data_IF_022208890115
#
_entry.id   IF_022208890115
#
_cell.length_a   1.000
_cell.length_b   1.000
_cell.length_c   1.000
_cell.angle_alpha   90.00
_cell.angle_beta   90.00
_cell.angle_gamma   90.00
#
_symmetry.space_group_name_H-M   'P 1'
#
loop_
_entity.id
_entity.type
_entity.pdbx_description
1 polymer ?
#
# COMPACT_ATOMS: atom_id res chain seq x y z
N UNK A 1 0.94 23.01 3.61
CA UNK A 1 2.12 22.44 2.50
C UNK A 1 1.21 21.20 0.98
N UNK A 2 1.11 21.41 0.29
CA UNK A 2 -0.08 20.21 -0.79
C UNK A 2 1.53 19.58 -1.64
N UNK A 3 0.93 18.57 -1.66
CA UNK A 3 1.45 17.69 -2.44
C UNK A 3 0.94 16.70 -3.44
N UNK A 4 1.38 16.28 -5.10
CA UNK A 4 0.35 15.33 -5.36
C UNK A 4 0.85 14.02 -5.09
N UNK A 5 -0.16 13.01 -4.48
CA UNK A 5 -0.59 11.70 -4.32
C UNK A 5 -0.53 11.14 -5.95
N UNK A 6 0.44 10.06 -5.67
CA UNK A 6 -0.02 8.89 -6.95
C UNK A 6 0.08 7.57 -6.55
N UNK A 7 -1.18 6.83 -6.53
CA UNK A 7 -1.01 5.48 -5.84
C UNK A 7 -0.66 4.50 -7.70
N UNK A 8 -0.13 3.87 -7.54
CA UNK A 8 0.33 3.12 -8.65
C UNK A 8 0.08 1.64 -8.61
N UNK A 9 -1.14 0.88 -9.05
CA UNK A 9 -2.03 -0.21 -8.91
C UNK A 9 -1.77 -0.85 -10.36
N UNK A 10 -1.99 -2.72 -10.46
CA UNK A 10 -1.75 -3.19 -11.69
C UNK A 10 -2.83 -2.77 -12.63
N UNK A 11 -4.08 -2.61 -11.65
CA UNK A 11 -5.15 -2.34 -12.88
C UNK A 11 -5.52 -0.97 -13.26
N UNK A 12 -4.86 0.20 -12.62
CA UNK A 12 -5.02 1.91 -12.62
C UNK A 12 -4.23 2.73 -11.45
N UNK A 13 -3.80 3.56 -12.25
CA UNK A 13 -2.92 4.64 -11.53
C UNK A 13 -4.17 5.92 -11.50
N UNK A 14 -3.74 6.16 -9.90
CA UNK A 14 -4.46 7.31 -9.87
C UNK A 14 -3.84 8.67 -8.88
N UNK A 15 -4.05 9.81 -8.59
CA UNK A 15 -3.39 10.71 -8.37
C UNK A 15 -4.48 11.91 -7.64
N UNK A 16 -4.06 12.60 -6.67
CA UNK A 16 -4.67 14.10 -6.37
C UNK A 16 -4.00 14.66 -5.59
N UNK A 17 -4.44 16.27 -5.86
CA UNK A 17 -2.89 17.28 -5.05
C UNK A 17 -3.62 16.93 -3.17
N UNK A 18 -2.93 16.62 -2.27
CA UNK A 18 -3.22 16.09 -1.00
C UNK A 18 -2.65 17.57 -0.05
N UNK A 19 -3.30 17.66 0.67
CA UNK A 19 -3.06 18.97 1.79
C UNK A 19 -2.45 17.79 2.95
N UNK A 20 -1.10 17.61 2.69
CA UNK A 20 0.16 16.82 3.72
C UNK A 20 0.01 17.41 5.29
N UNK A 21 -0.80 18.51 5.71
CA UNK A 21 -1.00 18.83 7.11
C UNK A 21 -2.35 18.26 7.72
N UNK A 22 -3.35 18.30 7.04
CA UNK A 22 -4.77 17.60 7.40
C UNK A 22 -4.93 15.90 6.82
N UNK A 23 -4.48 15.79 5.54
CA UNK A 23 -4.71 14.57 4.98
C UNK A 23 -5.95 14.40 4.19
N UNK A 24 -6.50 15.71 3.42
CA UNK A 24 -7.30 16.18 3.15
C UNK A 24 -7.19 15.85 1.60
N UNK A 25 -7.41 15.39 0.37
CA UNK A 25 -7.82 15.17 -1.32
C UNK A 25 -8.46 16.73 -1.39
N UNK A 26 -7.66 17.65 -2.01
CA UNK A 26 -8.09 18.96 -2.62
C UNK A 26 -9.12 19.02 -3.80
N UNK A 27 -8.54 17.76 -4.76
CA UNK A 27 -9.69 17.56 -5.87
C UNK A 27 -10.16 16.59 -6.22
N UNK A 28 -11.29 15.82 -6.59
CA UNK A 28 -10.86 14.63 -7.16
C UNK A 28 -10.17 14.02 -8.07
N UNK A 29 -10.25 12.57 -7.49
CA UNK A 29 -8.51 11.87 -8.01
C UNK A 29 -8.90 11.53 -9.47
N UNK A 30 -8.18 11.84 -9.93
CA UNK A 30 -7.65 11.10 -11.86
C UNK A 30 -7.32 9.94 -11.59
N UNK A 31 -8.05 9.38 -12.37
CA UNK A 31 -7.50 7.48 -12.58
C UNK A 31 -7.46 7.49 -14.19
N UNK A 32 -6.28 6.86 -14.34
CA UNK A 32 -5.96 6.44 -15.51
C UNK A 32 -5.90 4.51 -15.97
N UNK A 33 -5.99 3.84 -16.52
CA UNK A 33 -5.50 2.54 -16.61
C UNK A 33 -4.49 2.62 -16.92
N UNK A 34 -3.65 1.39 -15.63
CA UNK A 34 -2.43 0.90 -15.75
C UNK A 34 -2.15 0.37 -17.04
N UNK A 35 -1.21 0.88 -18.13
CA UNK A 35 -0.90 0.40 -19.51
C UNK A 35 -0.30 -1.22 -19.51
N UNK A 36 -0.43 -1.93 -20.33
CA UNK A 36 -0.52 -3.04 -21.01
C UNK A 36 0.46 -2.75 -22.05
N UNK A 37 1.68 -3.65 -21.76
CA UNK A 37 2.10 -4.02 -20.61
C UNK A 37 2.97 -3.10 -20.01
N UNK A 38 2.52 -3.28 -18.76
CA UNK A 38 3.15 -2.23 -17.89
C UNK A 38 4.30 -1.82 -17.79
N UNK A 39 5.37 -1.47 -18.62
CA UNK A 39 6.74 -1.24 -18.62
C UNK A 39 7.12 0.24 -18.28
N UNK A 40 8.06 0.61 -17.56
CA UNK A 40 8.66 1.81 -16.96
C UNK A 40 8.35 2.56 -17.68
N UNK A 41 8.51 2.78 -19.57
CA UNK A 41 8.35 3.82 -19.97
C UNK A 41 6.85 4.37 -20.26
N UNK A 42 6.05 3.19 -19.80
CA UNK A 42 4.58 3.65 -20.63
C UNK A 42 4.11 4.07 -18.90
N UNK A 43 4.53 3.64 -17.86
CA UNK A 43 3.95 3.67 -16.24
C UNK A 43 4.62 5.49 -16.09
N UNK A 44 5.89 5.84 -16.52
CA UNK A 44 6.11 7.41 -16.64
C UNK A 44 5.68 8.20 -17.23
N UNK A 45 5.13 7.64 -18.70
CA UNK A 45 3.88 8.35 -19.48
C UNK A 45 2.78 8.85 -18.41
N UNK A 46 2.06 7.63 -18.26
CA UNK A 46 1.01 7.86 -17.50
C UNK A 46 1.05 8.87 -16.18
N UNK A 47 2.40 8.61 -15.44
CA UNK A 47 2.65 9.50 -14.26
C UNK A 47 2.93 11.25 -14.61
N UNK A 48 3.29 11.41 -15.96
CA UNK A 48 3.20 12.33 -16.66
C UNK A 48 2.01 13.43 -16.91
N UNK A 49 1.14 12.47 -17.51
CA UNK A 49 -0.59 12.77 -18.11
C UNK A 49 -0.82 13.03 -16.25
N UNK A 50 -0.89 12.65 -15.41
CA UNK A 50 -1.14 12.86 -14.53
C UNK A 50 -0.86 14.29 -13.87
N UNK A 51 0.44 14.36 -13.70
CA UNK A 51 1.26 15.44 -13.63
C UNK A 51 0.12 16.87 -14.14
N UNK A 52 0.42 16.38 -15.25
CA UNK A 52 -0.23 17.59 -16.02
C UNK A 52 -1.46 18.08 -16.36
N UNK A 53 -1.83 16.75 -15.74
CA UNK A 53 -3.81 16.83 -15.69
C UNK A 53 -4.11 17.85 -14.61
N UNK A 54 -3.63 17.99 -13.46
CA UNK A 54 -3.31 19.41 -12.37
C UNK A 54 -2.15 20.19 -12.59
N UNK A 55 -2.16 20.41 -13.96
CA UNK A 55 -1.02 21.50 -13.97
C UNK A 55 0.01 21.45 -12.49
N UNK A 56 0.30 20.51 -12.25
CA UNK A 56 1.24 20.54 -11.02
C UNK A 56 2.80 21.01 -10.86
N UNK A 57 2.95 21.45 -10.19
CA UNK A 57 4.63 22.12 -10.03
C UNK A 57 5.26 21.93 -8.93
N UNK A 58 4.86 21.07 -7.91
CA UNK A 58 5.06 20.98 -6.79
C UNK A 58 5.70 19.30 -6.24
N UNK A 59 6.43 19.03 -5.64
CA UNK A 59 6.72 17.47 -4.99
C UNK A 59 5.62 16.71 -5.17
N UNK A 60 5.70 15.36 -6.04
CA UNK A 60 5.31 14.34 -6.34
C UNK A 60 5.56 13.16 -5.12
N UNK A 61 4.73 12.47 -4.39
CA UNK A 61 4.96 11.25 -3.97
C UNK A 61 4.11 10.19 -4.99
N UNK A 62 4.95 8.80 -4.74
CA UNK A 62 4.20 7.35 -5.67
C UNK A 62 4.11 6.73 -4.32
N UNK A 63 2.96 5.80 -4.40
CA UNK A 63 3.08 4.18 -3.95
C UNK A 63 3.12 3.46 -5.25
N UNK A 64 4.07 2.27 -4.96
CA UNK A 64 4.55 1.82 -5.98
C UNK A 64 4.22 -0.13 -5.24
N UNK A 65 4.01 -0.60 -6.63
CA UNK A 65 3.35 -1.98 -5.90
C UNK A 65 4.44 -3.03 -5.87
N UNK A 66 5.66 -2.89 -5.46
CA UNK A 66 6.87 -3.84 -5.19
C UNK A 66 7.72 -3.12 -3.63
N UNK A 67 8.89 -3.48 -3.33
CA UNK A 67 9.91 -3.49 -3.15
C UNK A 67 10.06 -2.05 -3.52
N UNK A 68 10.83 -0.94 -2.54
CA UNK A 68 11.17 0.02 -3.05
C UNK A 68 12.16 -0.07 -2.08
N UNK A 69 13.49 0.13 -2.55
CA UNK A 69 15.16 0.49 -1.46
C UNK A 69 15.83 1.61 -2.33
N UNK A 70 16.15 2.52 -1.79
CA UNK A 70 16.68 3.82 -2.32
C UNK A 70 16.38 4.19 -3.36
N UNK A 71 14.87 4.23 -3.59
CA UNK A 71 14.17 4.77 -5.18
C UNK A 71 13.88 3.76 -6.00
N UNK A 72 14.92 2.04 -5.66
CA UNK A 72 15.26 1.47 -7.03
C UNK A 72 14.03 -0.02 -6.38
N UNK A 73 13.20 0.07 -7.59
CA UNK A 73 12.50 -1.15 -7.83
C UNK A 73 13.08 -2.83 -7.72
N UNK A 74 12.95 -3.30 -6.46
CA UNK A 74 13.79 -4.60 -6.41
C UNK A 74 13.05 -5.81 -6.61
N UNK A 75 11.62 -5.81 -6.81
CA UNK A 75 11.03 -6.89 -7.92
C UNK A 75 9.96 -5.66 -8.59
N UNK A 76 9.37 -7.20 -9.90
CA UNK A 76 8.31 -6.37 -10.05
C UNK A 76 7.31 -6.19 -9.67
N UNK A 77 6.40 -6.99 -8.81
CA UNK A 77 5.39 -6.83 -8.38
C UNK A 77 4.21 -7.64 -8.99
N UNK A 78 3.37 -6.86 -9.19
CA UNK A 78 2.40 -7.22 -10.28
C UNK A 78 2.63 -6.44 -12.02
N UNK A 79 3.61 -6.00 -11.93
CA UNK A 79 3.98 -5.00 -12.99
C UNK A 79 4.59 -6.41 -14.00
N UNK A 80 5.18 -5.36 -15.22
CA UNK A 80 6.10 -5.86 -16.44
C UNK A 80 7.55 -6.29 -15.15
N UNK A 81 7.73 -7.22 -15.59
CA UNK A 81 9.52 -7.99 -15.10
C UNK A 81 10.34 -6.83 -15.45
N UNK A 82 10.47 -5.66 -16.48
CA UNK A 82 11.36 -4.98 -16.82
C UNK A 82 11.67 -4.19 -15.69
N UNK A 83 11.02 -4.42 -14.58
CA UNK A 83 11.25 -3.50 -13.57
C UNK A 83 12.01 -2.95 -12.33
N UNK A 84 12.99 -4.74 -12.80
CA UNK A 84 13.70 -5.60 -11.43
C UNK A 84 14.93 -4.05 -12.08
N UNK A 85 15.05 -3.65 -10.69
CA UNK A 85 16.48 -2.83 -10.96
C UNK A 85 16.38 -1.54 -11.27
N UNK A 86 15.00 -1.53 -12.30
CA UNK A 86 14.75 0.23 -12.04
C UNK A 86 14.52 1.17 -11.13
N UNK A 87 15.54 2.51 -11.31
CA UNK A 87 15.43 3.50 -10.37
C UNK A 87 14.03 4.19 -10.78
N UNK A 88 13.26 4.34 -10.17
CA UNK A 88 12.02 4.76 -10.09
C UNK A 88 11.84 5.74 -10.19
N UNK A 89 12.51 6.29 -9.16
CA UNK A 89 11.92 7.97 -8.48
C UNK A 89 13.21 8.74 -9.43
N UNK A 90 14.09 8.60 -10.08
CA UNK A 90 15.02 9.30 -11.05
C UNK A 90 14.16 9.04 -12.50
N UNK A 91 13.66 7.53 -12.83
CA UNK A 91 12.62 7.90 -14.03
C UNK A 91 11.19 8.75 -13.81
N UNK A 92 10.95 8.83 -12.40
CA UNK A 92 9.68 9.42 -12.70
C UNK A 92 9.73 11.45 -12.76
N UNK A 93 11.19 11.26 -12.02
CA UNK A 93 11.78 13.24 -11.97
C UNK A 93 12.37 13.51 -13.22
N UNK A 94 12.81 12.08 -14.02
CA UNK A 94 13.15 12.93 -15.31
C UNK A 94 12.09 12.96 -16.38
N UNK A 95 11.11 12.35 -16.04
CA UNK A 95 9.57 12.26 -16.70
C UNK A 95 9.05 13.19 -16.99
N UNK A 96 8.63 13.87 -15.82
CA UNK A 96 8.13 14.82 -15.15
C UNK A 96 8.40 15.89 -15.03
N UNK A 97 10.23 16.06 -14.83
CA UNK A 97 10.46 17.55 -14.19
C UNK A 97 10.34 17.63 -12.98
N UNK A 98 10.07 16.81 -12.30
CA UNK A 98 9.70 17.37 -10.69
C UNK A 98 10.32 16.42 -9.90
N UNK A 99 10.11 16.69 -8.33
CA UNK A 99 10.73 16.04 -7.34
C UNK A 99 9.87 14.80 -7.51
N UNK A 100 10.34 13.69 -7.72
CA UNK A 100 9.34 12.68 -6.93
C UNK A 100 9.93 11.40 -6.32
N UNK A 101 9.18 11.49 -4.90
CA UNK A 101 9.16 10.24 -3.98
C UNK A 101 8.62 9.16 -4.07
N UNK A 102 9.22 8.16 -4.02
CA UNK A 102 8.82 6.35 -4.76
C UNK A 102 9.12 5.75 -2.82
N UNK A 103 7.35 5.37 -2.29
CA UNK A 103 7.23 4.13 -1.50
C UNK A 103 7.07 2.62 -1.62
N UNK A 104 6.95 1.85 -1.47
CA UNK A 104 5.98 1.00 -1.25
C UNK A 104 4.71 0.97 -1.11
N UNK A 105 3.30 0.78 -1.91
CA UNK A 105 2.19 1.35 -1.94
C UNK A 105 1.33 0.22 -0.19
N UNK A 106 1.85 -0.07 0.34
CA UNK A 106 1.25 -0.76 1.34
C UNK A 106 1.88 0.30 2.84
N UNK A 107 3.45 0.52 2.06
CA UNK A 107 3.87 1.48 3.27
C UNK A 107 3.20 2.34 2.95
N UNK A 108 2.55 3.04 1.65
CA UNK A 108 2.29 4.48 1.80
C UNK A 108 0.45 4.21 2.54
N UNK A 109 0.17 3.36 2.11
CA UNK A 109 -1.00 3.32 2.71
C UNK A 109 -1.15 3.22 4.11
N UNK A 110 -0.54 2.98 5.07
CA UNK A 110 -0.02 2.65 6.22
C UNK A 110 0.34 4.23 6.66
N UNK A 111 1.43 4.78 6.34
CA UNK A 111 1.64 6.41 6.06
C UNK A 111 -0.27 7.27 6.68
N UNK A 112 -0.65 7.21 5.65
CA UNK A 112 -2.03 7.64 5.92
C UNK A 112 -3.07 7.21 7.16
N UNK A 113 -2.87 5.73 7.33
CA UNK A 113 -3.30 5.31 8.72
C UNK A 113 -3.28 5.89 9.82
N UNK A 114 -1.54 5.87 10.24
CA UNK A 114 -0.57 6.07 11.17
C UNK A 114 -0.56 7.96 11.31
N UNK A 115 -0.87 8.81 10.23
CA UNK A 115 -0.47 10.26 10.31
C UNK A 115 -2.53 10.79 10.75
N UNK A 116 -2.94 10.34 9.77
CA UNK A 116 -4.46 10.98 9.98
C UNK A 116 -5.46 9.80 9.99
N UNK A 117 -5.46 8.62 10.30
CA UNK A 117 -6.52 7.68 10.52
C UNK A 117 -6.36 6.81 12.17
N UNK A 118 -6.66 5.50 11.96
CA UNK A 118 -7.15 5.05 13.12
C UNK A 118 -5.81 4.89 13.64
N UNK A 119 -4.32 5.24 13.25
CA UNK A 119 -2.75 4.96 13.14
C UNK A 119 -2.77 5.72 14.63
N UNK A 120 -3.44 7.28 14.20
CA UNK A 120 -2.94 8.39 14.90
C UNK A 120 -2.56 8.14 16.56
N UNK A 121 -1.84 8.77 17.04
CA UNK A 121 -1.47 8.54 18.71
C UNK A 121 -1.39 6.71 18.85
N UNK A 122 -1.41 6.16 18.23
CA UNK A 122 -1.01 4.67 18.51
C UNK A 122 0.65 4.37 18.27
N UNK A 123 0.96 4.09 19.93
CA UNK A 123 2.30 3.80 20.42
C UNK A 123 2.75 2.31 19.81
N UNK A 124 4.10 2.12 20.07
CA UNK A 124 4.53 0.47 19.61
C UNK A 124 4.41 -0.03 18.93
N UNK A 125 4.44 -1.00 18.14
CA UNK A 125 4.65 -1.81 17.25
C UNK A 125 3.22 -1.79 16.77
N UNK A 126 2.86 -1.12 15.28
CA UNK A 126 2.08 -1.55 14.63
C UNK A 126 1.81 -2.09 13.13
N UNK A 127 1.19 -2.96 12.49
CA UNK A 127 1.35 -3.69 11.12
C UNK A 127 0.09 -3.27 10.61
N UNK A 128 0.30 -2.84 9.81
CA UNK A 128 -0.69 -2.18 8.95
C UNK A 128 -0.39 -3.93 7.47
N UNK A 129 -1.82 -4.40 7.56
CA UNK A 129 -2.40 -5.15 6.23
C UNK A 129 -3.37 -4.95 5.44
N UNK A 130 -2.93 -4.68 3.97
CA UNK A 130 -3.70 -4.15 2.65
C UNK A 130 -4.46 -5.83 2.58
N UNK A 131 -5.57 -6.04 2.41
CA UNK A 131 -6.43 -7.55 1.62
C UNK A 131 -6.69 -7.18 0.35
N UNK A 132 -5.64 -7.32 -0.69
CA UNK A 132 -5.97 -7.05 -2.06
C UNK A 132 -6.02 -8.38 -2.78
N UNK A 133 -5.46 -8.36 -3.82
CA UNK A 133 -4.85 -9.50 -5.01
C UNK A 133 -4.07 -10.05 -4.28
N UNK A 134 -2.91 -9.71 -3.44
CA UNK A 134 -1.55 -10.20 -2.52
C UNK A 134 -2.23 -9.76 -1.24
N UNK A 135 -1.22 -9.83 -0.11
CA UNK A 135 -1.64 -9.23 1.21
C UNK A 135 -0.07 -8.20 1.25
N UNK A 136 -0.62 -7.13 1.35
CA UNK A 136 0.74 -5.93 1.26
C UNK A 136 0.77 -5.74 2.79
N UNK A 137 2.07 -4.90 3.42
CA UNK A 137 2.21 -5.05 4.85
C UNK A 137 3.01 -3.98 5.07
N UNK A 138 2.49 -2.45 5.74
CA UNK A 138 2.91 -1.71 6.32
C UNK A 138 3.72 -1.79 7.94
N UNK A 139 4.99 -1.54 8.28
CA UNK A 139 5.48 -1.65 9.46
C UNK A 139 5.56 -0.20 10.40
N UNK A 140 5.10 -0.40 11.31
CA UNK A 140 5.74 0.99 11.82
C UNK A 140 5.53 0.96 13.78
N UNK A 141 6.57 1.61 13.98
CA UNK A 141 7.19 1.42 15.53
C UNK A 141 7.35 3.28 16.24
N UNK A 142 6.16 3.47 16.79
CA UNK A 142 5.60 4.69 17.28
C UNK A 142 5.26 5.89 16.14
N UNK A 143 4.77 5.39 15.13
CA UNK A 143 4.47 6.40 14.40
C UNK A 143 5.64 6.34 12.89
N UNK A 144 6.88 5.50 12.70
CA UNK A 144 7.64 5.62 12.18
C UNK A 144 7.56 4.60 11.26
N UNK A 145 7.44 4.78 10.14
CA UNK A 145 7.79 3.68 8.82
C UNK A 145 8.99 2.85 9.10
N UNK A 146 9.02 1.51 9.15
CA UNK A 146 9.71 0.51 8.84
C UNK A 146 9.07 0.04 7.58
N UNK A 147 10.50 0.80 6.78
CA UNK A 147 10.07 -0.03 5.23
C UNK A 147 9.87 -1.01 4.77
N UNK A 148 8.90 -1.80 4.01
CA UNK A 148 9.71 -2.65 2.70
C UNK A 148 9.42 -4.09 3.49
N UNK A 149 8.38 -4.24 4.43
CA UNK A 149 8.09 -5.38 5.30
C UNK A 149 6.82 -6.22 4.42
N UNK A 150 7.36 -7.45 3.55
CA UNK A 150 6.39 -8.04 2.64
C UNK A 150 6.14 -9.59 3.16
N UNK A 151 5.17 -8.96 4.68
CA UNK A 151 5.09 -10.07 5.36
C UNK A 151 3.89 -11.02 4.90
N UNK A 152 3.21 -10.63 3.58
CA UNK A 152 2.53 -11.84 2.59
C UNK A 152 3.46 -12.93 2.34
N UNK A 153 4.76 -12.66 2.09
CA UNK A 153 5.84 -13.50 1.14
C UNK A 153 6.26 -14.67 2.29
N UNK A 154 5.85 -14.05 3.62
CA UNK A 154 6.45 -14.81 4.80
C UNK A 154 6.10 -16.72 4.19
N UNK A 155 6.85 -18.02 4.45
CA UNK A 155 6.75 -19.20 4.48
C UNK A 155 5.78 -19.80 5.53
N UNK A 156 4.80 -21.08 4.91
CA UNK A 156 3.73 -20.78 5.74
C UNK A 156 3.68 -22.39 5.29
N UNK A 157 2.61 -23.21 5.94
CA UNK A 157 2.54 -24.88 5.81
C UNK A 157 3.33 -25.07 4.15
N UNK A 158 4.13 -26.41 4.60
CA UNK A 158 4.86 -27.20 3.34
C UNK A 158 5.81 -25.83 2.60
N UNK A 159 6.17 -24.92 3.36
CA UNK A 159 6.95 -23.97 2.65
C UNK A 159 6.19 -22.96 1.78
N UNK A 160 5.32 -23.15 1.67
CA UNK A 160 4.49 -21.93 0.25
C UNK A 160 4.43 -20.47 1.13
N UNK A 161 4.14 -19.91 0.31
CA UNK A 161 4.05 -18.23 0.75
C UNK A 161 2.76 -17.90 1.50
N UNK A 162 2.35 -17.22 2.52
CA UNK A 162 1.26 -17.39 3.11
C UNK A 162 0.28 -16.50 2.34
N UNK A 163 0.43 -16.14 1.38
CA UNK A 163 -0.43 -14.89 0.30
C UNK A 163 -1.05 -16.03 -0.34
N UNK A 164 -0.40 -17.03 -0.86
CA UNK A 164 -1.21 -17.56 -1.53
C UNK A 164 -2.31 -18.77 -1.14
N UNK A 165 -2.15 -18.80 0.22
CA UNK A 165 -3.05 -19.53 1.02
C UNK A 165 -4.42 -18.26 1.41
N UNK A 166 -3.98 -16.94 1.78
CA UNK A 166 -4.79 -16.12 2.46
C UNK A 166 -5.14 -14.65 1.91
N UNK A 167 -4.66 -14.36 0.82
CA UNK A 167 -5.41 -13.47 0.22
C UNK A 167 -6.77 -13.44 -0.32
N UNK A 168 -7.46 -12.18 -0.63
CA UNK A 168 -8.69 -12.11 -1.32
C UNK A 168 -8.81 -12.93 -2.19
N UNK A 169 -7.34 -12.61 -3.23
CA UNK A 169 -8.12 -12.99 -4.66
C UNK A 169 -7.78 -14.86 -4.30
N UNK A 170 -7.59 -15.54 -3.64
CA UNK A 170 -7.41 -16.81 -3.16
C UNK A 170 -8.98 -17.74 -3.06
N UNK A 171 -9.32 -16.30 -2.03
CA UNK A 171 -11.00 -16.45 -1.63
C UNK A 171 -11.69 -16.61 -2.91
N UNK A 172 -11.47 -15.92 -3.87
CA UNK A 172 -12.47 -15.84 -5.03
C UNK A 172 -12.30 -16.65 -5.74
N UNK A 173 -10.63 -17.09 -6.18
CA UNK A 173 -10.42 -18.40 -6.99
C UNK A 173 -11.23 -19.53 -6.75
N UNK A 174 -10.53 -20.02 -5.62
CA UNK A 174 -11.11 -21.41 -4.16
C UNK A 174 -13.07 -20.95 -4.15
N UNK A 175 -13.25 -20.12 -4.14
CA UNK A 175 -15.28 -19.93 -4.00
C UNK A 175 -15.21 -19.79 -2.71
N UNK A 176 -14.26 -19.56 -1.53
CA UNK A 176 -14.43 -19.79 -0.10
C UNK A 176 -15.29 -18.48 0.02
N UNK A 177 -16.74 -19.10 0.90
CA UNK A 177 -17.64 -18.27 2.01
C UNK A 177 -16.26 -17.19 2.87
N UNK A 178 -16.29 -16.31 3.06
CA UNK A 178 -16.02 -15.28 3.87
C UNK A 178 -15.47 -15.80 5.52
N UNK A 179 -16.41 -16.42 6.18
CA UNK A 179 -15.94 -17.63 6.91
C UNK A 179 -15.31 -18.23 7.22
N UNK A 180 -14.76 -19.12 6.17
CA UNK A 180 -13.83 -20.16 5.41
C UNK A 180 -12.68 -19.21 5.22
N UNK A 181 -12.80 -18.56 3.97
CA UNK A 181 -11.51 -17.47 4.15
C UNK A 181 -10.77 -16.37 5.68
N UNK A 182 -12.28 -16.22 6.54
CA UNK A 182 -11.35 -15.72 7.51
C UNK A 182 -10.77 -16.50 8.40
N UNK A 183 -10.83 -17.61 8.59
CA UNK A 183 -9.86 -18.30 9.11
C UNK A 183 -8.35 -18.21 8.90
N UNK A 184 -8.28 -18.49 7.23
CA UNK A 184 -6.68 -18.31 7.07
C UNK A 184 -6.35 -16.90 7.09
N UNK A 185 -7.28 -15.97 6.88
CA UNK A 185 -6.55 -15.24 7.16
C UNK A 185 -6.08 -15.04 8.58
N UNK A 186 -6.93 -15.47 9.78
CA UNK A 186 -6.91 -15.35 10.49
C UNK A 186 -5.28 -16.37 11.33
N UNK A 187 -5.11 -17.13 10.51
CA UNK A 187 -3.83 -18.18 10.33
C UNK A 187 -2.66 -17.04 10.28
N UNK A 188 -2.86 -16.27 9.15
CA UNK A 188 -1.93 -15.57 8.67
C UNK A 188 -1.79 -13.87 9.96
N UNK A 189 -2.44 -13.53 10.24
CA UNK A 189 -2.38 -12.82 11.55
C UNK A 189 -1.63 -13.39 13.07
N UNK A 190 -1.68 -14.70 13.25
CA UNK A 190 -1.51 -15.18 14.63
C UNK A 190 0.28 -15.57 13.49
N UNK A 191 0.47 -15.88 12.73
CA UNK A 191 1.87 -16.32 12.26
C UNK A 191 2.42 -14.99 12.12
N UNK A 192 1.91 -13.59 11.66
CA UNK A 192 2.53 -12.53 12.11
C UNK A 192 2.72 -12.01 13.81
N UNK A 193 1.62 -12.22 14.16
CA UNK A 193 2.05 -12.24 15.88
C UNK A 193 3.04 -12.57 16.42
N UNK A 194 3.31 -13.98 15.97
CA UNK A 194 4.33 -15.14 16.55
C UNK A 194 5.67 -14.53 16.20
N UNK A 195 5.85 -14.10 14.97
CA UNK A 195 7.05 -13.49 14.50
C UNK A 195 7.46 -12.04 14.86
N UNK A 196 6.57 -11.22 15.41
CA UNK A 196 6.63 -9.55 15.61
C UNK A 196 6.17 -9.12 16.70
N UNK A 197 4.98 -9.90 17.29
CA UNK A 197 4.07 -9.39 18.39
C UNK A 197 3.98 -7.80 18.69
N UNK A 198 3.05 -7.53 17.46
CA UNK A 198 2.35 -5.53 17.38
C UNK A 198 1.74 -5.60 18.85
N UNK A 199 1.08 -4.33 18.71
CA UNK A 199 0.83 -3.49 19.53
C UNK A 199 -0.66 -3.34 18.91
N UNK A 200 -0.81 -3.80 17.59
CA UNK A 200 -1.69 -2.93 17.02
C UNK A 200 -2.03 -4.06 15.58
N UNK A 201 -3.25 -4.54 15.21
CA UNK A 201 -3.80 -4.47 13.31
C UNK A 201 -4.04 -3.62 12.66
N UNK A 202 -4.00 -3.00 11.92
CA UNK A 202 -5.05 -2.08 10.92
C UNK A 202 -5.24 -3.00 9.79
N UNK A 203 -6.44 -3.19 9.32
CA UNK A 203 -6.80 -4.04 8.27
C UNK A 203 -7.14 -3.11 7.48
N UNK A 204 -6.56 -2.66 6.26
CA UNK A 204 -6.81 -2.22 4.89
C UNK A 204 -7.33 -3.19 3.55
N UNK A 205 -7.27 -2.30 2.31
CA UNK A 205 -7.20 -2.51 1.42
C UNK A 205 -9.09 -3.17 0.76
N UNK A 206 -9.33 -3.28 -0.23
CA UNK A 206 -10.40 -3.40 -1.23
C UNK A 206 -11.46 -4.67 0.31
N UNK A 207 -11.14 -5.62 0.87
CA UNK A 207 -11.87 -6.78 1.41
C UNK A 207 -12.16 -5.97 2.81
N UNK A 208 -10.89 -4.88 3.29
CA UNK A 208 -11.23 -4.34 4.94
C UNK A 208 -12.85 -4.29 4.98
N UNK A 209 -13.82 -3.46 3.41
CA UNK A 209 -15.23 -2.92 3.85
C UNK A 209 -16.23 -4.15 4.11
N UNK A 210 -15.59 -5.17 3.89
CA UNK A 210 -15.69 -6.39 4.38
C UNK A 210 -16.03 -7.48 5.79
N UNK A 211 -15.22 -6.38 6.92
CA UNK A 211 -14.29 -6.87 7.62
C UNK A 211 -15.60 -8.00 8.88
N UNK A 212 -16.85 -7.10 8.75
CA UNK A 212 -18.02 -7.60 9.07
C UNK A 212 -18.71 -9.39 8.68
N UNK A 213 -18.23 -9.56 7.54
CA UNK A 213 -18.62 -11.18 7.43
C UNK A 213 -17.69 -12.01 7.94
N UNK A 214 -16.44 -11.75 7.87
CA UNK A 214 -15.47 -12.29 8.66
C UNK A 214 -14.39 -12.27 10.18
N UNK A 215 -15.08 -10.82 10.80
CA UNK A 215 -14.33 -10.70 12.11
C UNK A 215 -14.65 -11.70 12.99
N UNK A 216 -15.50 -12.02 13.13
CA UNK A 216 -16.01 -13.32 14.15
C UNK A 216 -14.96 -14.16 14.23
N UNK A 217 -14.59 -14.61 13.10
CA UNK A 217 -13.25 -15.81 12.81
C UNK A 217 -11.84 -15.31 13.10
N UNK A 218 -11.59 -14.12 13.31
CA UNK A 218 -10.33 -13.34 14.05
C UNK A 218 -10.48 -13.23 15.51
N UNK A 219 -9.56 -14.47 16.36
CA UNK A 219 -9.34 -14.47 17.60
C UNK A 219 -7.79 -14.15 18.05
N UNK A 220 -7.09 -13.24 17.51
CA UNK A 220 -5.98 -12.91 17.87
C UNK A 220 -6.22 -11.56 19.11
N UNK A 221 -5.22 -11.83 19.89
CA UNK A 221 -5.30 -11.13 21.36
C UNK A 221 -5.38 -9.51 21.10
N UNK A 222 -3.95 -9.41 20.05
CA UNK A 222 -4.10 -8.60 19.52
C UNK A 222 -4.91 -6.85 19.03
N UNK A 223 -5.62 -5.94 19.33
CA UNK A 223 -6.29 -4.71 18.47
C UNK A 223 -6.17 -5.04 17.29
N UNK A 224 -7.75 -5.43 16.47
CA UNK A 224 -7.97 -5.13 15.13
C UNK A 224 -8.79 -4.29 15.16
N UNK A 225 -7.79 -3.19 14.39
CA UNK A 225 -8.66 -2.44 14.04
C UNK A 225 -8.54 -1.98 12.27
N UNK A 226 -9.85 -1.29 11.81
CA UNK A 226 -10.06 -1.16 10.31
C UNK A 226 -9.53 0.21 9.68
N UNK A 227 -9.33 0.38 8.46
CA UNK A 227 -8.42 1.77 8.09
C UNK A 227 -9.51 2.21 7.35
N UNK A 228 -9.48 3.55 7.56
CA UNK A 228 -10.35 4.71 7.66
C UNK A 228 -10.14 5.05 5.97
N UNK A 229 -8.90 5.65 5.72
CA UNK A 229 -8.81 5.93 4.04
C UNK A 229 -9.02 4.81 3.28
N UNK A 230 -9.22 4.04 3.25
CA UNK A 230 -9.90 2.89 2.08
C UNK A 230 -8.52 3.18 1.26
N UNK A 231 -9.24 3.39 -0.30
CA UNK A 231 -9.24 3.74 -1.40
C UNK A 231 -8.29 4.96 -1.82
N UNK A 232 -8.57 6.01 -0.55
CA UNK A 232 -7.61 7.31 -0.55
C UNK A 232 -6.56 6.99 -0.10
N UNK A 233 -6.07 5.68 0.73
CA UNK A 233 -4.93 5.69 1.61
C UNK A 233 -3.40 5.94 0.65
N UNK A 234 -3.51 5.14 -0.67
CA UNK A 234 -2.56 5.42 -1.05
C UNK A 234 -1.91 6.34 -1.97
N UNK A 235 -2.54 7.18 -2.00
CA UNK A 235 -2.37 8.22 -2.78
C UNK A 235 -2.56 9.58 -1.44
N UNK A 236 -3.22 9.56 -0.43
CA UNK A 236 -2.67 10.41 0.68
C UNK A 236 -1.51 10.05 1.33
N UNK A 237 -0.62 8.84 1.45
CA UNK A 237 0.46 8.09 2.11
C UNK A 237 1.53 8.45 1.23
N UNK A 238 1.12 8.31 -0.16
CA UNK A 238 2.42 8.63 -1.45
C UNK A 238 2.57 10.06 -1.18
N UNK A 239 1.47 10.82 -0.84
CA UNK A 239 1.71 12.45 -0.66
C UNK A 239 2.18 12.67 0.52
N UNK A 240 2.26 11.79 1.78
CA UNK A 240 3.04 11.87 3.15
C UNK A 240 4.53 12.00 2.70
N UNK A 241 4.75 10.68 2.32
CA UNK A 241 5.99 10.32 2.12
C UNK A 241 6.90 10.96 1.45
N UNK A 242 6.13 11.75 0.24
CA UNK A 242 6.77 12.99 -0.37
C UNK A 242 7.31 14.09 0.74
N UNK A 243 6.87 13.92 1.90
CA UNK A 243 7.08 15.42 3.16
C UNK A 243 8.09 14.89 3.73
N UNK A 244 9.00 14.25 3.59
CA UNK A 244 10.01 13.79 4.15
C UNK A 244 9.16 12.68 5.50
N UNK A 245 10.08 11.56 5.10
CA UNK A 245 9.47 10.73 6.05
C UNK A 245 10.85 10.72 7.61
N UNK A 246 10.15 11.79 8.35
CA UNK A 246 11.10 11.98 9.57
C UNK A 246 10.42 11.40 11.39
#
# INVERSE_FOLDING_TARGET
MKILGIDIGGSGIKGAPVNVVTGEQLEERFRIPTPQPSTPEAVADVIKEIVDHFNWTGPVGCGFPTIISHGKAMAHGNMDPSWIGVQVDELFSKKTGLEVTVVNDADAAGLAEMRYGVGKDKSGLVVMVTIGTGLGSGVFYNGHLLPNFELGQLKYKNGKIIEKYAADSVRKKEELSFPEWGKRFNEFLHHVNLICAPDYFIIGGGASKKLHKFEDEIDVEVPVLVAEFQNGAGIIGAAVSANGLK
#
